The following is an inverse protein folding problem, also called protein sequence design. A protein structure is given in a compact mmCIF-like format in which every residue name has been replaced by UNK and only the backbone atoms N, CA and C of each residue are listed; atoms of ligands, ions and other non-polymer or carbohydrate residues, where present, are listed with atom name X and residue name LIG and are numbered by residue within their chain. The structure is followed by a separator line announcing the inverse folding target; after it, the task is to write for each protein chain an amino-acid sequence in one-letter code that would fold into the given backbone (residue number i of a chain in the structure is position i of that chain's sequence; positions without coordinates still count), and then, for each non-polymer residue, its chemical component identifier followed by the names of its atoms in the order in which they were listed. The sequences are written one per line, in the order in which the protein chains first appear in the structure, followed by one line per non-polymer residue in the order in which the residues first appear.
data_IF_820545434873
#
_entry.id   IF_820545434873
#
_cell.length_a   1.000
_cell.length_b   1.000
_cell.length_c   1.000
_cell.angle_alpha   90.00
_cell.angle_beta   90.00
_cell.angle_gamma   90.00
#
_symmetry.space_group_name_H-M   'P 1'
#
loop_
_entity.id
_entity.type
_entity.pdbx_description
1 polymer ?
#
# COMPACT_ATOMS: atom_id res chain seq x y z
N UNK A 1 -36.54 4.75 7.04
CA UNK A 1 -35.88 4.84 7.76
C UNK A 1 -34.62 4.22 7.68
N UNK A 2 -34.62 2.81 7.61
CA UNK A 2 -33.76 2.23 7.55
C UNK A 2 -32.64 2.33 5.84
N UNK A 3 -33.30 2.43 5.10
CA UNK A 3 -32.45 2.38 3.54
C UNK A 3 -32.22 3.81 3.53
N UNK A 4 -32.18 4.75 3.98
CA UNK A 4 -31.91 5.97 4.30
C UNK A 4 -30.65 6.39 4.98
N UNK A 5 -30.73 5.87 6.38
CA UNK A 5 -29.34 5.50 6.90
C UNK A 5 -28.55 4.66 7.07
N UNK A 6 -28.52 3.94 6.09
CA UNK A 6 -27.69 3.08 4.68
C UNK A 6 -26.76 3.64 3.55
N UNK A 7 -27.69 4.89 3.19
CA UNK A 7 -27.53 5.57 2.00
C UNK A 7 -26.50 6.75 1.90
N UNK A 8 -26.77 7.61 3.59
CA UNK A 8 -25.38 7.88 4.18
C UNK A 8 -24.49 7.73 4.61
N UNK A 9 -24.78 6.39 5.32
CA UNK A 9 -23.64 5.53 5.79
C UNK A 9 -22.29 5.54 4.06
N UNK A 10 -23.41 5.23 3.26
CA UNK A 10 -22.89 4.72 1.84
C UNK A 10 -21.93 6.46 1.22
N UNK A 11 -22.49 7.50 1.26
CA UNK A 11 -22.16 8.85 1.26
C UNK A 11 -20.60 9.19 2.31
N UNK A 12 -21.14 9.07 3.05
CA UNK A 12 -20.18 9.36 4.21
C UNK A 12 -18.62 8.65 4.03
N UNK A 13 -19.06 7.12 3.29
CA UNK A 13 -17.57 6.46 3.48
C UNK A 13 -16.87 6.64 1.68
N UNK A 14 -17.78 7.37 1.09
CA UNK A 14 -17.05 7.61 -0.11
C UNK A 14 -16.47 9.03 -0.09
N UNK A 15 -17.08 9.97 0.59
CA UNK A 15 -16.48 11.17 0.89
C UNK A 15 -15.01 10.92 1.59
N UNK A 16 -15.24 10.08 2.80
CA UNK A 16 -14.07 9.42 3.45
C UNK A 16 -12.85 9.53 2.62
N UNK A 17 -13.35 8.64 1.55
CA UNK A 17 -12.27 7.82 0.69
C UNK A 17 -11.90 9.12 -0.15
N UNK A 18 -12.34 9.97 -0.48
CA UNK A 18 -12.20 11.30 -1.41
C UNK A 18 -10.90 11.69 -0.65
N UNK A 19 -11.10 11.98 0.53
CA UNK A 19 -10.95 12.95 1.04
C UNK A 19 -9.22 12.29 1.66
N UNK A 20 -9.18 10.73 1.73
CA UNK A 20 -7.89 10.08 2.16
C UNK A 20 -7.03 10.37 1.11
N UNK A 21 -7.68 10.45 -0.59
CA UNK A 21 -7.02 9.76 -1.42
C UNK A 21 -6.42 11.96 -1.62
N UNK A 22 -7.17 12.70 -1.46
CA UNK A 22 -6.54 13.99 -1.36
C UNK A 22 -5.40 13.89 -0.59
N UNK A 23 -5.38 13.87 0.80
CA UNK A 23 -4.34 13.92 1.89
C UNK A 23 -3.09 13.51 1.18
N UNK A 24 -1.65 13.96 1.18
CA UNK A 24 -0.73 13.47 0.37
C UNK A 24 -0.28 13.00 1.81
N UNK A 25 0.32 11.44 1.82
CA UNK A 25 0.33 10.26 2.17
C UNK A 25 1.98 11.03 3.12
N UNK A 26 2.47 11.70 4.31
CA UNK A 26 3.68 12.28 4.64
C UNK A 26 4.73 11.07 4.34
N UNK A 27 6.16 11.12 4.02
CA UNK A 27 7.04 10.87 3.57
C UNK A 27 7.30 9.78 4.74
N UNK A 28 7.35 10.00 6.21
CA UNK A 28 7.21 9.19 7.30
C UNK A 28 6.35 8.01 7.12
N UNK A 29 4.99 8.29 7.02
CA UNK A 29 3.74 7.09 6.78
C UNK A 29 4.10 6.48 5.41
N UNK A 30 4.26 7.07 4.07
CA UNK A 30 4.47 5.83 3.24
C UNK A 30 6.02 5.11 3.67
N UNK A 31 7.00 5.26 4.20
CA UNK A 31 8.48 4.86 4.91
C UNK A 31 7.89 3.52 5.65
N UNK A 32 7.04 3.99 6.54
CA UNK A 32 6.72 3.06 7.48
C UNK A 32 5.90 1.90 6.80
N UNK A 33 5.16 1.98 5.65
CA UNK A 33 4.30 1.06 5.21
C UNK A 33 4.98 0.25 4.03
N UNK A 34 6.78 0.57 3.06
CA UNK A 34 7.13 0.06 2.86
C UNK A 34 8.10 -0.83 3.81
N UNK A 35 7.92 -0.32 5.15
CA UNK A 35 8.89 -1.24 5.77
C UNK A 35 8.37 -2.26 6.32
N UNK A 36 6.85 -2.41 6.65
CA UNK A 36 5.61 -3.39 6.93
C UNK A 36 6.07 -4.24 6.12
N UNK A 37 5.88 -3.95 4.41
CA UNK A 37 5.83 -4.84 3.18
C UNK A 37 7.05 -5.77 3.45
N UNK A 38 8.13 -5.05 3.84
CA UNK A 38 9.40 -5.51 3.46
C UNK A 38 9.54 -6.45 4.55
N UNK A 39 8.87 -6.80 5.82
CA UNK A 39 8.64 -7.46 6.99
C UNK A 39 8.31 -8.58 6.71
N UNK A 40 6.51 -8.30 6.05
CA UNK A 40 5.96 -9.52 5.66
C UNK A 40 6.36 -10.08 4.96
N UNK A 41 6.21 -9.46 3.45
CA UNK A 41 6.55 -10.12 2.24
C UNK A 41 7.58 -11.06 1.75
N UNK A 42 9.25 -10.24 2.46
CA UNK A 42 10.56 -10.47 2.15
C UNK A 42 11.20 -10.94 3.28
N UNK A 43 10.76 -10.88 4.53
CA UNK A 43 11.22 -11.54 5.98
C UNK A 43 12.01 -10.32 6.46
N UNK A 44 12.28 -8.93 6.14
CA UNK A 44 13.36 -8.65 6.43
C UNK A 44 13.10 -7.82 8.18
N UNK A 45 14.23 -7.66 8.88
CA UNK A 45 14.05 -7.38 10.12
C UNK A 45 14.17 -5.58 10.03
N UNK A 46 13.28 -5.06 10.50
CA UNK A 46 13.16 -3.66 10.77
C UNK A 46 14.60 -3.08 11.19
N UNK A 47 15.12 -3.72 12.28
CA UNK A 47 16.60 -3.40 12.49
C UNK A 47 17.61 -3.18 11.48
N UNK A 48 17.38 -3.70 10.26
CA UNK A 48 18.02 -3.13 9.17
C UNK A 48 18.00 -2.04 8.55
N UNK A 49 16.34 -1.40 8.42
CA UNK A 49 16.53 -0.09 7.76
C UNK A 49 16.34 0.99 9.07
N UNK A 50 17.21 0.42 10.28
CA UNK A 50 17.40 1.64 11.28
C UNK A 50 18.33 2.84 11.12
N UNK A 51 18.12 4.24 10.20
CA UNK A 51 19.04 5.07 10.07
C UNK A 51 18.64 5.41 8.60
N UNK A 52 18.18 4.33 7.68
CA UNK A 52 17.96 4.33 6.52
C UNK A 52 16.74 5.65 5.71
N UNK A 53 17.13 6.41 5.22
CA UNK A 53 16.10 7.25 4.52
C UNK A 53 15.07 6.97 3.74
N UNK A 54 13.94 7.39 3.56
CA UNK A 54 12.84 7.00 2.34
C UNK A 54 13.54 6.52 1.06
N UNK A 55 14.70 7.62 0.31
CA UNK A 55 15.35 7.71 -0.25
C UNK A 55 16.16 6.14 -0.73
N UNK A 56 16.61 5.54 0.38
CA UNK A 56 17.78 4.46 0.78
C UNK A 56 16.44 3.38 0.56
N UNK A 57 15.33 2.99 1.45
CA UNK A 57 14.45 2.42 1.57
C UNK A 57 13.61 2.39 0.54
N UNK A 58 13.42 2.76 -0.42
CA UNK A 58 12.28 3.03 -1.71
C UNK A 58 12.85 1.83 -2.77
N UNK A 59 13.98 1.86 -3.00
CA UNK A 59 14.56 0.96 -3.99
C UNK A 59 14.53 -0.53 -3.70
N UNK A 60 14.92 -0.42 -2.36
CA UNK A 60 14.35 -2.21 -1.97
C UNK A 60 13.03 -2.59 -1.92
N UNK A 61 12.12 -1.68 -1.61
CA UNK A 61 11.00 -2.06 -1.42
C UNK A 61 10.52 -2.15 -3.43
N UNK A 62 10.92 -1.34 -4.17
CA UNK A 62 10.49 -1.95 -5.55
C UNK A 62 11.10 -2.74 -5.85
N UNK A 63 12.07 -3.31 -5.97
CA UNK A 63 12.71 -4.75 -6.44
C UNK A 63 11.85 -5.86 -5.49
N UNK A 64 11.63 -5.85 -4.24
CA UNK A 64 10.94 -6.97 -4.00
C UNK A 64 9.16 -7.08 -4.22
N UNK A 65 9.04 -5.78 -4.44
CA UNK A 65 7.35 -5.53 -5.39
C UNK A 65 7.38 -6.32 -6.44
N UNK A 66 8.19 -5.41 -7.55
CA UNK A 66 8.08 -5.78 -8.29
C UNK A 66 8.44 -7.36 -8.68
N UNK A 67 9.18 -8.14 -8.14
CA UNK A 67 9.47 -10.39 -7.89
C UNK A 67 7.89 -10.38 -7.78
N UNK A 68 7.10 -9.77 -7.41
CA UNK A 68 5.86 -10.46 -6.65
C UNK A 68 4.87 -9.51 -7.58
N UNK A 69 4.91 -8.28 -8.45
CA UNK A 69 4.10 -8.05 -9.37
C UNK A 69 4.29 -8.92 -10.28
N UNK A 70 5.77 -9.27 -11.15
CA UNK A 70 5.68 -10.28 -12.00
C UNK A 70 5.14 -11.57 -11.71
N UNK A 71 5.12 -12.23 -10.69
CA UNK A 71 4.38 -13.59 -10.22
C UNK A 71 2.93 -14.19 -10.70
N UNK A 72 2.17 -12.72 -10.27
CA UNK A 72 0.80 -12.63 -10.41
C UNK A 72 0.54 -11.95 -11.78
N UNK A 73 1.43 -10.95 -12.61
CA UNK A 73 1.61 -11.22 -13.95
C UNK A 73 1.47 -12.69 -14.85
N UNK A 74 1.92 -13.77 -14.69
CA UNK A 74 2.02 -14.80 -15.81
C UNK A 74 0.64 -15.35 -15.42
N UNK A 75 -0.64 -15.14 -15.07
CA UNK A 75 -1.87 -15.87 -15.20
C UNK A 75 -2.40 -14.78 -15.89
N UNK A 76 -1.97 -14.08 -16.68
CA UNK A 76 -3.34 -13.05 -17.71
C UNK A 76 -3.29 -13.18 -18.98
N UNK A 77 -2.41 -14.37 -19.25
CA UNK A 77 -2.03 -14.63 -20.83
C UNK A 77 -2.25 -16.21 -21.06
N UNK A 78 -3.46 -16.37 -20.64
CA UNK A 78 -4.24 -17.92 -20.45
C UNK A 78 -5.88 -17.63 -20.59
N UNK A 79 -6.05 -16.90 -21.93
CA UNK A 79 -7.49 -17.18 -22.21
C UNK A 79 -7.00 -16.81 -23.77
N UNK A 80 -7.00 -17.48 -24.44
CA UNK A 80 -7.29 -17.48 -25.92
C UNK A 80 -8.76 -18.53 -26.54
#
# INVERSE_FOLDING_TARGET
AVAEQVKERQSDSIKRYQDLKKKPVSVAKARKNMLIYLKNMAGYKIDFFKGMSYDETRPIFEREYNKVHTLFKQDKDVQQ
#
